data_IF_833834509965
#
_entry.id   IF_833834509965
#
_cell.length_a   1.000
_cell.length_b   1.000
_cell.length_c   1.000
_cell.angle_alpha   90.00
_cell.angle_beta   90.00
_cell.angle_gamma   90.00
#
_symmetry.space_group_name_H-M   'P 1'
#
loop_
_entity.id
_entity.type
_entity.pdbx_description
1 polymer ?
#
# COMPACT_ATOMS: atom_id res chain seq x y z
N UNK A 1 2.17 -3.58 18.96
CA UNK A 1 1.05 -3.49 18.00
C UNK A 1 -0.08 -3.01 17.27
N UNK A 2 -0.63 -2.66 16.22
CA UNK A 2 -1.83 -2.14 15.60
C UNK A 2 -2.67 -3.10 14.40
N UNK A 3 -3.86 -2.56 14.59
CA UNK A 3 -4.49 -3.53 14.17
C UNK A 3 -4.11 -2.98 11.99
N UNK A 4 -4.45 -3.69 11.23
CA UNK A 4 -4.72 -3.50 10.00
C UNK A 4 -5.60 -3.83 8.92
N UNK A 5 -5.40 -3.00 8.43
CA UNK A 5 -6.46 -3.55 6.63
C UNK A 5 -6.03 -3.91 5.68
N UNK A 6 -6.45 -4.75 4.95
CA UNK A 6 -6.25 -4.79 3.48
C UNK A 6 -7.14 -4.68 2.36
N UNK A 7 -6.88 -3.99 1.49
CA UNK A 7 -7.74 -3.54 0.65
C UNK A 7 -7.68 -4.03 -0.73
N UNK A 8 -8.54 -5.16 -0.98
CA UNK A 8 -8.69 -5.91 -1.72
C UNK A 8 -10.22 -5.98 -2.80
N UNK A 9 -10.08 -5.00 -2.94
CA UNK A 9 -11.30 -4.60 -4.09
C UNK A 9 -10.74 -3.90 -5.03
N UNK A 10 -9.52 -4.77 -5.32
CA UNK A 10 -8.86 -4.42 -7.15
C UNK A 10 -8.88 -5.43 -8.04
N UNK A 11 -9.44 -5.33 -9.31
CA UNK A 11 -9.71 -6.03 -10.57
C UNK A 11 -9.20 -5.75 -11.36
N UNK A 12 -8.70 -6.98 -11.79
CA UNK A 12 -7.27 -6.84 -12.83
C UNK A 12 -8.16 -7.73 -13.82
N UNK A 13 -8.49 -7.76 -15.45
CA UNK A 13 -9.35 -8.37 -16.28
C UNK A 13 -8.63 -9.25 -17.03
N UNK A 14 -7.22 -9.16 -16.75
CA UNK A 14 -5.91 -9.42 -17.68
C UNK A 14 -5.88 -10.50 -16.80
N UNK A 15 -5.83 -10.92 -15.64
CA UNK A 15 -5.65 -11.84 -14.76
C UNK A 15 -6.64 -12.75 -15.10
N UNK A 16 -7.55 -12.85 -15.14
CA UNK A 16 -8.96 -14.30 -15.23
C UNK A 16 -8.59 -14.93 -16.13
N UNK A 17 -7.84 -15.04 -17.54
CA UNK A 17 -7.30 -16.11 -18.44
C UNK A 17 -6.14 -16.63 -18.34
N UNK A 18 -5.32 -16.17 -17.15
CA UNK A 18 -4.63 -17.21 -16.52
C UNK A 18 -4.18 -16.99 -15.42
N UNK A 19 -5.44 -16.97 -14.66
CA UNK A 19 -5.03 -17.43 -12.98
C UNK A 19 -7.03 -17.64 -13.01
N UNK A 20 -7.57 -17.78 -13.96
CA UNK A 20 -9.21 -18.06 -13.46
C UNK A 20 -10.26 -16.82 -12.95
N UNK A 21 -9.27 -15.94 -12.48
CA UNK A 21 -9.95 -15.15 -11.73
C UNK A 21 -9.52 -13.43 -12.14
N UNK A 22 -10.49 -12.32 -11.61
CA UNK A 22 -10.18 -11.37 -11.55
C UNK A 22 -9.40 -10.34 -10.90
N UNK A 23 -10.40 -11.16 -9.56
CA UNK A 23 -9.55 -10.49 -8.35
C UNK A 23 -8.34 -10.75 -8.13
N UNK A 24 -7.40 -9.85 -7.64
CA UNK A 24 -6.18 -9.81 -7.60
C UNK A 24 -5.56 -10.12 -6.21
N UNK A 25 -6.58 -10.26 -5.63
CA UNK A 25 -6.24 -11.11 -3.89
C UNK A 25 -6.43 -12.17 -4.10
N UNK A 26 -7.63 -12.70 -4.81
CA UNK A 26 -7.48 -14.47 -5.65
C UNK A 26 -6.79 -15.11 -6.10
N UNK A 27 -5.89 -14.24 -7.13
CA UNK A 27 -5.14 -14.41 -7.84
C UNK A 27 -3.66 -15.62 -7.27
N UNK A 28 -3.19 -16.63 -7.77
CA UNK A 28 -2.53 -17.78 -7.67
C UNK A 28 -0.96 -16.65 -7.74
N UNK A 29 -0.06 -17.06 -6.99
CA UNK A 29 1.41 -16.90 -7.15
C UNK A 29 2.09 -18.16 -6.30
N UNK A 30 2.72 -18.65 -7.55
CA UNK A 30 3.39 -20.31 -6.78
C UNK A 30 2.81 -21.00 -6.23
N UNK A 31 2.68 -21.22 -5.09
CA UNK A 31 1.84 -22.12 -4.06
C UNK A 31 0.68 -21.81 -3.32
N UNK A 32 0.35 -20.07 -3.15
CA UNK A 32 -0.63 -19.59 -2.31
C UNK A 32 -1.04 -17.92 -3.46
N UNK A 33 -2.50 -17.77 -2.65
CA UNK A 33 -2.79 -16.49 -3.67
C UNK A 33 -2.10 -15.46 -2.74
N UNK A 34 -2.14 -14.53 -3.64
CA UNK A 34 -1.27 -13.10 -3.16
C UNK A 34 -1.55 -12.75 -1.86
N UNK A 35 -3.40 -12.30 -1.42
CA UNK A 35 -3.64 -11.97 -0.58
C UNK A 35 -2.40 -13.41 1.00
N UNK A 36 -2.04 -14.46 0.67
CA UNK A 36 -2.23 -15.43 1.38
C UNK A 36 -0.40 -14.94 2.00
N UNK A 37 0.35 -14.36 1.29
CA UNK A 37 1.68 -14.12 1.31
C UNK A 37 1.50 -12.59 1.93
N UNK A 38 0.57 -11.52 1.94
CA UNK A 38 0.77 -10.48 2.58
C UNK A 38 -0.02 -10.69 4.11
N UNK A 39 -1.00 -12.04 4.11
CA UNK A 39 -1.63 -12.04 5.68
C UNK A 39 -0.10 -12.70 6.26
N UNK A 40 0.55 -13.53 5.90
CA UNK A 40 1.82 -14.24 6.05
C UNK A 40 2.63 -13.16 6.92
N UNK A 41 2.80 -11.91 5.79
CA UNK A 41 3.86 -11.02 6.33
C UNK A 41 3.92 -10.57 7.54
N UNK A 42 2.59 -10.10 7.58
CA UNK A 42 1.39 -8.80 8.83
C UNK A 42 1.67 -10.02 9.79
N UNK A 43 1.37 -11.39 10.28
CA UNK A 43 1.43 -12.30 11.14
C UNK A 43 2.53 -12.18 11.75
N UNK A 44 3.62 -12.79 10.85
CA UNK A 44 4.59 -12.97 11.20
C UNK A 44 5.64 -12.07 11.34
N UNK A 45 5.35 -10.80 11.38
CA UNK A 45 5.78 -9.66 11.98
C UNK A 45 5.99 -9.35 13.12
N UNK A 46 4.90 -9.75 13.85
CA UNK A 46 4.71 -9.16 15.13
C UNK A 46 4.21 -7.65 15.52
N UNK A 47 3.99 -6.93 14.63
CA UNK A 47 3.29 -5.87 14.51
C UNK A 47 1.87 -5.45 14.82
N UNK A 48 1.20 -6.46 14.58
CA UNK A 48 0.26 -6.41 13.48
C UNK A 48 -0.88 -7.35 14.87
N UNK A 49 -1.96 -6.61 14.84
CA UNK A 49 -2.95 -7.56 16.41
C UNK A 49 -4.28 -7.95 15.36
N UNK A 50 -4.70 -7.34 14.41
CA UNK A 50 -5.96 -7.52 13.77
C UNK A 50 -5.71 -7.27 12.90
N UNK A 51 -6.19 -8.29 11.55
CA UNK A 51 -6.47 -8.34 10.15
C UNK A 51 -7.48 -8.27 9.78
N UNK A 52 -8.47 -7.17 9.43
CA UNK A 52 -9.42 -6.79 8.27
C UNK A 52 -8.87 -6.87 6.59
N UNK A 53 -9.90 -7.94 6.27
CA UNK A 53 -9.63 -7.81 4.48
C UNK A 53 -10.79 -7.31 4.35
N UNK A 54 -11.36 -5.88 3.67
CA UNK A 54 -11.77 -4.95 2.77
C UNK A 54 -12.10 -5.85 1.33
N UNK A 55 -12.64 -6.79 0.65
CA UNK A 55 -12.77 -7.09 -0.61
C UNK A 55 -14.49 -7.16 -1.37
N UNK A 56 -14.24 -7.49 -2.11
CA UNK A 56 -15.31 -6.76 -3.41
C UNK A 56 -16.57 -8.14 -3.18
N UNK A 57 -17.99 -7.73 -2.68
CA UNK A 57 -19.03 -8.86 -2.36
C UNK A 57 -18.80 -10.48 -3.19
N UNK A 58 -18.58 -10.44 -4.41
CA UNK A 58 -17.99 -11.66 -4.92
C UNK A 58 -16.82 -12.35 -4.43
N UNK A 59 -15.93 -11.57 -4.08
CA UNK A 59 -14.61 -12.51 -3.49
C UNK A 59 -15.25 -13.19 -1.89
N UNK A 60 -15.67 -12.30 -1.02
CA UNK A 60 -16.13 -12.44 0.27
C UNK A 60 -16.68 -14.33 0.78
N UNK A 61 -17.21 -14.84 -0.04
CA UNK A 61 -17.63 -15.81 -0.08
C UNK A 61 -16.55 -17.00 -0.15
N UNK A 62 -15.72 -17.14 -1.27
CA UNK A 62 -14.55 -18.17 -1.13
C UNK A 62 -13.46 -17.26 0.17
N UNK A 63 -13.18 -15.99 0.26
CA UNK A 63 -12.19 -15.78 1.29
C UNK A 63 -12.37 -16.31 2.41
N UNK A 64 -13.97 -15.97 3.28
CA UNK A 64 -14.55 -16.41 4.02
C UNK A 64 -14.12 -18.62 4.10
N UNK A 65 -14.06 -19.46 2.94
CA UNK A 65 -14.42 -20.83 3.23
C UNK A 65 -12.63 -20.60 3.51
N UNK A 66 -12.31 -19.86 2.85
CA UNK A 66 -10.61 -20.46 3.02
C UNK A 66 -9.73 -19.32 4.06
N UNK A 67 -9.40 -18.61 4.64
CA UNK A 67 -9.04 -18.14 5.82
C UNK A 67 -9.68 -18.19 6.78
N UNK A 68 -8.42 -18.61 7.89
CA UNK A 68 -8.82 -18.28 9.56
C UNK A 68 -9.70 -17.76 10.13
N UNK A 69 -10.43 -17.91 10.74
CA UNK A 69 -11.14 -17.59 11.16
C UNK A 69 -11.20 -16.32 12.44
N UNK A 70 -9.63 -15.89 12.69
CA UNK A 70 -9.39 -14.54 12.63
C UNK A 70 -8.93 -13.59 12.55
N UNK A 71 -8.93 -13.79 11.19
CA UNK A 71 -9.36 -12.40 9.62
C UNK A 71 -10.19 -12.05 9.52
N UNK A 72 -10.52 -10.76 10.21
CA UNK A 72 -12.10 -10.55 10.14
C UNK A 72 -12.21 -9.97 8.22
N UNK A 73 -13.23 -9.61 7.68
CA UNK A 73 -13.43 -9.81 6.15
C UNK A 73 -14.64 -8.30 6.48
N UNK A 74 -14.45 -7.41 5.64
CA UNK A 74 -15.74 -6.50 5.08
C UNK A 74 -15.72 -6.59 3.83
N UNK A 75 -16.79 -5.52 3.20
CA UNK A 75 -17.01 -4.93 2.00
C UNK A 75 -16.15 -4.04 1.49
N UNK A 76 -15.40 -4.01 0.16
CA UNK A 76 -14.64 -2.91 -0.36
C UNK A 76 -15.49 -1.70 -0.11
N UNK A 77 -15.53 -0.38 -0.26
CA UNK A 77 -16.35 0.68 -0.74
C UNK A 77 -15.54 1.82 -0.97
N UNK A 78 -15.87 1.75 -2.39
CA UNK A 78 -15.43 3.18 -3.37
C UNK A 78 -14.35 3.17 -3.83
N UNK A 79 -13.86 3.79 -2.89
CA UNK A 79 -12.18 4.32 -2.66
C UNK A 79 -11.82 4.16 -1.79
N UNK A 80 -9.63 4.16 -1.46
CA UNK A 80 -9.03 3.43 -0.51
C UNK A 80 -9.85 4.14 1.14
N UNK A 81 -9.40 5.27 1.05
CA UNK A 81 -10.57 6.05 2.25
C UNK A 81 -11.78 5.46 2.73
N UNK A 82 -12.82 5.41 2.32
CA UNK A 82 -13.90 4.64 2.32
C UNK A 82 -13.54 3.55 2.83
N UNK A 83 -13.19 2.41 2.39
CA UNK A 83 -12.49 0.96 3.02
C UNK A 83 -11.87 0.92 3.63
N UNK A 84 -10.76 2.04 4.44
CA UNK A 84 -10.46 2.29 5.86
C UNK A 84 -11.21 2.35 6.54
N UNK A 85 -12.48 3.33 6.55
CA UNK A 85 -13.42 3.39 7.38
C UNK A 85 -13.98 2.75 7.89
N UNK A 86 -14.41 1.51 6.72
CA UNK A 86 -15.47 0.33 6.37
C UNK A 86 -14.49 -0.54 7.32
N UNK A 87 -13.46 -1.24 7.73
CA UNK A 87 -12.85 -1.43 8.11
C UNK A 87 -12.30 -1.47 9.51
N UNK A 88 -12.61 0.16 9.29
CA UNK A 88 -12.16 0.76 10.83
C UNK A 88 -13.44 0.55 11.94
N UNK A 89 -14.43 0.47 11.31
CA UNK A 89 -15.52 -0.23 11.83
C UNK A 89 -15.95 -1.36 12.26
N UNK A 90 -15.36 -2.08 11.36
CA UNK A 90 -15.40 -3.58 11.38
C UNK A 90 -14.71 -4.25 12.90
N UNK A 91 -13.31 -3.22 12.99
CA UNK A 91 -12.33 -3.65 14.07
C UNK A 91 -13.06 -2.82 15.43
N UNK A 92 -14.16 -1.90 15.84
CA UNK A 92 -15.01 -1.31 16.53
C UNK A 92 -14.12 -0.34 17.08
N UNK A 93 -14.50 0.12 18.45
CA UNK A 93 -14.16 1.35 19.30
C UNK A 93 -12.82 0.88 19.81
N UNK A 94 -12.54 -0.39 19.78
CA UNK A 94 -11.27 -0.89 20.41
C UNK A 94 -9.63 -0.90 19.68
N UNK A 95 -10.01 -0.70 18.35
CA UNK A 95 -9.11 -0.72 17.34
C UNK A 95 -8.43 0.53 17.96
N UNK A 96 -6.99 0.25 17.46
CA UNK A 96 -5.30 0.98 17.69
C UNK A 96 -5.54 2.07 17.21
N UNK A 97 -4.99 3.23 17.87
CA UNK A 97 -5.05 4.80 17.24
C UNK A 97 -5.01 5.12 16.05
N UNK A 98 -3.72 4.18 15.53
CA UNK A 98 -3.12 3.80 14.00
C UNK A 98 -3.64 3.02 13.63
N UNK A 99 -3.83 2.65 12.16
CA UNK A 99 -4.16 1.63 11.33
C UNK A 99 -2.75 0.94 10.23
N UNK A 100 -2.27 0.21 10.15
CA UNK A 100 -2.02 -0.16 9.22
C UNK A 100 -2.86 -0.35 7.56
N UNK A 101 -2.46 0.45 6.76
CA UNK A 101 -3.69 -0.30 5.39
C UNK A 101 -2.52 -0.89 4.49
N UNK A 102 -2.88 -1.82 3.59
CA UNK A 102 -1.74 -2.46 3.10
C UNK A 102 -2.70 -2.99 1.75
N UNK A 103 -1.98 -2.58 0.68
CA UNK A 103 -2.96 -2.94 -1.14
C UNK A 103 -2.66 -4.56 -1.16
N UNK A 104 -3.69 -4.99 -1.61
CA UNK A 104 -3.94 -6.54 -2.47
C UNK A 104 -2.88 -6.95 -2.92
N UNK A 105 -2.40 -6.57 -3.68
CA UNK A 105 -0.90 -6.56 -4.76
C UNK A 105 0.39 -6.70 -4.96
N UNK A 106 0.82 -7.01 -3.42
CA UNK A 106 2.40 -6.75 -3.02
C UNK A 106 2.66 -8.21 -2.31
N UNK A 107 2.53 -9.38 -3.33
CA UNK A 107 2.86 -10.77 -2.53
C UNK A 107 4.50 -10.77 -1.93
N UNK A 108 5.21 -10.10 -2.54
CA UNK A 108 6.91 -9.67 -2.09
C UNK A 108 6.85 -9.03 -1.13
N UNK A 109 6.01 -8.96 0.08
CA UNK A 109 6.29 -7.97 1.03
C UNK A 109 6.55 -9.34 2.03
N UNK A 110 7.56 -8.38 2.72
CA UNK A 110 8.20 -9.83 4.05
C UNK A 110 8.16 -9.18 5.33
N UNK A 111 7.81 -10.13 6.48
CA UNK A 111 7.97 -9.75 7.99
C UNK A 111 9.04 -8.75 7.82
N UNK A 112 10.23 -8.66 7.63
CA UNK A 112 10.94 -8.23 8.02
C UNK A 112 10.81 -6.54 7.79
N UNK A 113 10.16 -6.40 6.24
CA UNK A 113 9.76 -4.93 5.38
C UNK A 113 8.94 -4.40 6.69
N UNK A 114 7.98 -4.98 7.28
CA UNK A 114 6.62 -4.27 8.64
C UNK A 114 7.83 -4.11 9.46
N UNK A 115 8.20 -5.02 10.09
CA UNK A 115 9.19 -4.61 11.35
C UNK A 115 9.95 -3.37 11.27
N UNK A 116 10.71 -3.23 10.06
CA UNK A 116 11.66 -1.88 9.54
C UNK A 116 11.09 -0.70 9.78
N UNK A 117 9.78 -1.20 8.46
CA UNK A 117 8.70 0.02 8.49
C UNK A 117 8.17 0.85 10.03
N UNK A 118 8.15 -0.62 11.02
CA UNK A 118 6.89 -0.05 12.00
C UNK A 118 8.62 0.63 12.95
N UNK A 119 9.89 -0.05 13.13
CA UNK A 119 10.87 0.89 13.80
C UNK A 119 11.10 2.43 13.30
N UNK A 120 10.87 2.86 11.89
CA UNK A 120 11.33 3.74 11.39
C UNK A 120 9.83 5.08 11.61
N UNK A 121 8.73 4.19 11.67
CA UNK A 121 8.02 4.88 12.17
C UNK A 121 7.66 5.81 13.39
N UNK A 122 8.50 4.69 14.46
CA UNK A 122 8.56 4.79 16.10
C UNK A 122 9.55 5.70 16.13
N UNK A 123 10.79 6.35 15.15
CA UNK A 123 12.01 7.24 15.40
C UNK A 123 10.75 8.53 15.35
N UNK A 124 9.86 8.71 15.02
CA UNK A 124 9.13 10.14 14.48
C UNK A 124 7.79 9.69 14.85
N UNK A 125 6.91 9.62 16.11
CA UNK A 125 6.30 8.78 16.01
C UNK A 125 4.83 10.58 16.34
N UNK A 126 5.37 11.39 16.75
CA UNK A 126 4.90 12.81 16.51
C UNK A 126 3.67 13.03 14.95
N UNK A 127 4.08 11.68 14.31
CA UNK A 127 3.10 12.10 12.43
C UNK A 127 2.08 11.07 12.39
N UNK A 128 1.25 11.79 11.76
CA UNK A 128 -0.68 11.14 11.92
C UNK A 128 -0.20 10.22 10.83
N UNK A 129 0.08 10.23 9.54
CA UNK A 129 0.76 9.22 8.47
C UNK A 129 1.91 9.57 7.91
N UNK A 130 2.20 7.89 7.97
CA UNK A 130 3.90 7.35 7.58
C UNK A 130 3.31 6.59 6.15
N UNK A 131 4.35 6.99 5.09
CA UNK A 131 3.92 6.33 3.50
C UNK A 131 5.17 6.06 3.47
N UNK A 132 5.65 4.44 2.61
CA UNK A 132 7.15 4.10 2.49
C UNK A 132 7.52 4.74 1.34
N UNK A 133 8.55 5.02 1.17
CA UNK A 133 8.74 5.51 -0.62
C UNK A 133 10.39 4.77 -0.63
N UNK A 134 10.83 4.37 -1.41
CA UNK A 134 11.96 3.44 -2.22
C UNK A 134 12.94 4.10 -2.99
N UNK A 135 13.96 4.12 -3.17
CA UNK A 135 14.65 3.84 -4.16
C UNK A 135 15.17 3.47 -5.07
N UNK A 136 15.46 3.70 -6.12
CA UNK A 136 15.28 3.22 -7.14
C UNK A 136 16.66 2.00 -7.29
N UNK A 137 17.87 2.60 -6.96
CA UNK A 137 18.55 1.46 -6.60
C UNK A 137 18.36 0.32 -6.13
N UNK A 138 17.22 0.32 -4.86
CA UNK A 138 17.52 -0.53 -4.38
C UNK A 138 15.40 -1.65 -4.99
N UNK A 139 15.47 -0.98 -5.52
CA UNK A 139 14.42 -1.62 -6.44
C UNK A 139 15.16 -2.28 -7.62
N UNK A 140 15.97 -1.94 -8.37
CA UNK A 140 16.90 -2.46 -9.09
C UNK A 140 17.58 -3.32 -8.68
N UNK A 141 18.45 -3.37 -7.61
CA UNK A 141 19.16 -4.11 -6.56
C UNK A 141 18.53 -5.66 -6.38
N UNK A 142 16.60 -5.40 -6.02
CA UNK A 142 16.08 -6.27 -5.87
C UNK A 142 15.40 -7.24 -6.89
N UNK A 143 15.22 -6.31 -7.98
CA UNK A 143 14.44 -7.26 -8.75
C UNK A 143 14.50 -6.17 -10.27
N UNK A 144 15.69 -6.69 -11.15
CA UNK A 144 16.23 -6.23 -11.86
C UNK A 144 15.79 -6.03 -13.54
N UNK A 145 15.02 -6.84 -13.29
CA UNK A 145 13.84 -6.97 -14.36
C UNK A 145 12.29 -6.28 -13.75
N UNK A 146 11.84 -5.41 -13.10
CA UNK A 146 10.70 -4.66 -12.83
C UNK A 146 10.62 -3.54 -13.62
N UNK A 147 9.52 -3.58 -14.11
CA UNK A 147 9.51 -1.94 -14.56
C UNK A 147 8.68 -1.44 -13.68
N UNK A 148 9.20 -0.26 -13.29
CA UNK A 148 8.49 0.81 -12.21
C UNK A 148 8.39 2.22 -12.37
N UNK A 149 7.51 2.61 -11.85
CA UNK A 149 7.50 4.02 -12.18
C UNK A 149 7.87 4.71 -10.64
N UNK A 150 9.09 6.02 -11.62
CA UNK A 150 10.17 6.92 -10.45
C UNK A 150 9.59 7.92 -10.65
N UNK A 151 9.49 8.78 -9.00
CA UNK A 151 9.38 10.14 -9.26
C UNK A 151 11.01 10.28 -8.93
N UNK A 152 11.24 11.35 -10.13
CA UNK A 152 12.76 12.35 -9.82
C UNK A 152 12.36 13.09 -8.45
N UNK A 153 13.49 13.20 -7.01
CA UNK A 153 13.62 14.59 -6.70
C UNK A 153 14.32 15.34 -6.37
N UNK A 154 15.33 16.20 -5.40
CA UNK A 154 16.20 16.54 -5.30
C UNK A 154 16.99 15.52 -4.25
N UNK A 155 16.22 14.99 -3.54
CA UNK A 155 17.12 14.12 -2.98
C UNK A 155 17.13 12.81 -3.34
N UNK A 156 16.77 12.30 -4.99
CA UNK A 156 17.07 11.11 -5.40
C UNK A 156 15.85 10.81 -6.22
N UNK A 157 15.55 9.70 -6.80
CA UNK A 157 14.44 8.84 -8.24
C UNK A 157 13.97 7.66 -6.72
N UNK A 158 12.75 8.11 -6.22
CA UNK A 158 11.95 6.54 -5.75
C UNK A 158 10.72 6.47 -6.39
N UNK A 159 10.12 5.65 -5.80
CA UNK A 159 8.68 5.06 -5.91
C UNK A 159 8.00 4.76 -4.58
N UNK A 160 6.85 4.75 -5.11
CA UNK A 160 5.97 4.61 -3.55
C UNK A 160 5.64 3.10 -3.40
N UNK A 161 5.58 2.93 -1.95
CA UNK A 161 5.05 1.53 -1.71
C UNK A 161 3.62 1.56 -1.33
N UNK A 162 3.19 0.24 -1.46
CA UNK A 162 1.63 0.05 -1.08
C UNK A 162 1.31 -0.27 0.02
N UNK A 163 1.61 0.27 1.06
CA UNK A 163 1.05 0.29 2.53
C UNK A 163 1.61 1.58 3.20
N UNK A 164 0.89 2.02 4.25
CA UNK A 164 0.94 3.39 4.76
C UNK A 164 0.45 2.65 6.55
N UNK A 165 1.00 3.56 7.33
CA UNK A 165 0.64 3.83 8.39
C UNK A 165 -0.38 5.07 9.02
N UNK A 166 -1.93 5.07 9.56
CA UNK A 166 -2.54 6.31 9.70
C UNK A 166 -3.24 6.31 10.63
N UNK A 167 -2.89 7.59 11.45
CA UNK A 167 -3.97 7.70 12.69
C UNK A 167 -5.42 7.58 12.26
N UNK A 168 -6.50 6.90 13.00
CA UNK A 168 -8.10 6.66 12.76
C UNK A 168 -8.43 8.28 12.25
N UNK A 169 -8.43 9.26 13.03
CA UNK A 169 -9.13 10.42 13.12
C UNK A 169 -8.92 11.36 11.89
N UNK A 170 -7.72 10.86 11.19
CA UNK A 170 -7.53 11.48 9.25
C UNK A 170 -8.25 10.84 8.50
N UNK A 171 -8.78 9.53 8.60
CA UNK A 171 -9.59 8.73 7.85
C UNK A 171 -10.65 9.89 6.92
N UNK A 172 -11.58 10.73 7.30
CA UNK A 172 -12.71 11.15 6.93
C UNK A 172 -11.82 12.51 6.52
N UNK A 173 -10.71 12.78 6.80
CA UNK A 173 -9.54 14.00 5.44
C UNK A 173 -9.22 13.34 4.24
N UNK A 174 -8.90 12.10 5.17
CA UNK A 174 -8.18 11.65 3.01
C UNK A 174 -9.42 10.63 2.07
N UNK A 175 -10.66 10.44 3.20
CA UNK A 175 -11.41 10.80 1.95
C UNK A 175 -11.80 12.07 1.03
N UNK A 176 -12.06 13.23 1.41
CA UNK A 176 -12.55 14.15 1.04
C UNK A 176 -11.02 14.69 -0.01
N UNK A 177 -10.18 14.86 0.73
CA UNK A 177 -8.50 14.66 0.11
C UNK A 177 -8.95 14.22 -1.64
N UNK A 178 -9.06 12.60 -1.43
CA UNK A 178 -8.68 11.72 -2.55
C UNK A 178 -10.16 12.04 -3.35
N UNK A 179 -11.28 12.60 -3.06
CA UNK A 179 -12.22 13.39 -3.89
C UNK A 179 -12.31 14.22 -4.45
N UNK A 180 -11.16 15.27 -3.78
CA UNK A 180 -10.72 16.66 -4.16
C UNK A 180 -9.53 16.38 -5.59
N UNK A 181 -9.01 15.07 -5.43
CA UNK A 181 -8.05 14.79 -6.23
C UNK A 181 -8.35 14.27 -7.53
N UNK A 182 -9.79 13.32 -7.23
CA UNK A 182 -10.05 12.24 -8.63
C UNK A 182 -11.44 13.90 -9.24
N UNK A 183 -11.52 14.52 -8.32
CA UNK A 183 -12.37 15.61 -9.36
C UNK A 183 -11.65 16.53 -10.21
N UNK A 184 -10.51 17.07 -10.20
CA UNK A 184 -9.43 17.43 -10.61
C UNK A 184 -8.81 16.80 -11.65
N UNK A 185 -8.54 15.01 -11.12
CA UNK A 185 -7.50 14.84 -12.21
C UNK A 185 -7.28 14.72 -13.82
N UNK A 186 -8.76 15.37 -14.84
CA UNK A 186 -9.16 15.12 -15.84
C UNK A 186 -8.11 16.89 -15.97
N UNK A 187 -8.18 18.12 -15.54
CA UNK A 187 -8.01 18.85 -15.37
C UNK A 187 -6.53 19.50 -14.90
N UNK A 188 -5.27 19.64 -15.62
CA UNK A 188 -4.03 19.68 -15.18
C UNK A 188 -3.60 21.21 -14.69
N UNK A 189 -4.78 22.35 -15.17
CA UNK A 189 -4.85 23.53 -14.53
C UNK A 189 -5.42 23.60 -13.20
N UNK A 190 -6.40 23.22 -13.24
CA UNK A 190 -6.83 22.68 -11.49
C UNK A 190 -6.40 22.08 -10.44
N UNK A 191 -5.60 21.34 -10.59
CA UNK A 191 -4.53 20.06 -10.18
C UNK A 191 -3.38 21.02 -9.84
N UNK A 192 -2.42 21.48 -10.81
CA UNK A 192 -1.77 23.11 -9.96
C UNK A 192 -2.36 23.76 -9.25
N UNK A 193 -3.26 24.52 -9.42
CA UNK A 193 -3.81 25.55 -8.52
C UNK A 193 -4.20 24.64 -7.36
N UNK A 194 -4.58 23.31 -7.23
CA UNK A 194 -4.55 22.84 -5.85
C UNK A 194 -3.21 22.11 -4.84
N UNK A 195 -2.65 21.91 -5.96
CA UNK A 195 -0.90 21.15 -4.95
C UNK A 195 -0.32 22.45 -4.72
N UNK A 196 -0.28 23.83 -5.79
CA UNK A 196 0.32 25.11 -5.77
C UNK A 196 1.60 25.06 -6.99
N UNK A 197 1.18 25.97 -7.88
CA UNK A 197 2.48 26.34 -8.70
C UNK A 197 4.07 26.36 -8.49
N UNK A 198 4.26 26.35 -7.20
CA UNK A 198 5.82 26.36 -6.64
C UNK A 198 5.92 25.02 -6.52
N UNK A 199 5.08 24.21 -6.00
CA UNK A 199 5.26 22.85 -6.13
C UNK A 199 5.70 21.92 -7.32
N UNK A 200 4.54 22.45 -8.53
CA UNK A 200 4.85 21.91 -9.38
C UNK A 200 5.73 22.19 -10.11
N UNK A 201 6.30 23.64 -10.75
CA UNK A 201 7.63 24.26 -10.93
C UNK A 201 8.92 23.09 -10.40
N UNK A 202 8.81 23.15 -9.13
CA UNK A 202 9.89 22.36 -8.76
C UNK A 202 10.08 20.92 -8.97
N UNK A 203 8.45 20.14 -9.00
CA UNK A 203 8.25 19.35 -9.50
C UNK A 203 8.75 18.66 -10.82
N UNK A 204 8.72 20.04 -12.14
CA UNK A 204 9.22 20.07 -13.38
C UNK A 204 10.39 19.94 -13.93
N UNK A 205 11.65 21.02 -12.66
CA UNK A 205 12.82 20.87 -12.10
C UNK A 205 13.66 20.25 -11.79
N UNK A 206 13.43 19.01 -11.34
CA UNK A 206 13.39 18.30 -9.80
C UNK A 206 14.48 18.95 -8.76
N UNK A 207 13.92 19.97 -8.60
CA UNK A 207 13.85 20.43 -7.42
C UNK A 207 13.01 20.27 -6.32
N UNK A 208 11.99 19.56 -6.83
CA UNK A 208 11.06 19.40 -5.46
C UNK A 208 12.38 18.28 -4.43
N UNK A 209 11.72 18.62 -2.84
CA UNK A 209 12.79 17.83 -1.98
C UNK A 209 11.63 16.99 -1.53
N UNK A 210 11.76 15.50 -0.70
CA UNK A 210 10.61 14.72 0.13
C UNK A 210 9.94 15.77 1.17
N UNK A 211 10.86 16.81 1.86
CA UNK A 211 10.13 17.74 2.73
C UNK A 211 9.28 18.90 2.09
N UNK A 212 9.31 19.16 0.98
CA UNK A 212 8.61 19.98 0.33
C UNK A 212 7.49 19.00 0.26
N UNK A 213 7.29 17.69 -0.06
CA UNK A 213 6.10 16.73 -0.64
C UNK A 213 5.50 16.01 0.64
N UNK A 214 6.14 16.41 2.00
CA UNK A 214 5.52 16.50 3.23
C UNK A 214 5.03 17.22 3.56
N UNK A 215 5.06 18.38 3.12
CA UNK A 215 4.89 19.55 4.06
C UNK A 215 3.74 19.90 2.79
N UNK A 216 4.08 19.67 1.82
CA UNK A 216 2.81 19.97 1.07
C UNK A 216 1.25 19.16 1.29
N UNK A 217 1.99 17.75 1.11
CA UNK A 217 0.58 16.61 1.51
C UNK A 217 0.13 17.03 3.41
N UNK A 218 1.25 17.20 4.16
CA UNK A 218 0.81 17.70 5.52
C UNK A 218 -1.09 18.84 5.40
N UNK A 219 -0.22 20.22 4.55
CA UNK A 219 -1.00 21.23 4.33
C UNK A 219 -2.56 20.89 4.07
N UNK A 220 -2.57 19.98 2.70
CA UNK A 220 -3.45 19.46 2.25
C UNK A 220 -4.71 18.58 3.08
N UNK A 221 -4.16 17.41 3.82
CA UNK A 221 -4.78 16.67 4.78
C UNK A 221 -4.98 17.50 6.34
N UNK A 222 -4.22 18.26 6.37
CA UNK A 222 -4.17 19.11 7.87
C UNK A 222 -3.66 18.15 8.52
N UNK A 223 -2.47 17.47 8.42
CA UNK A 223 -1.80 16.45 9.83
C UNK A 223 -0.46 16.44 9.14
N UNK A 224 0.18 15.66 10.35
CA UNK A 224 1.38 15.56 9.97
C UNK A 224 1.94 14.10 9.19
N UNK A 225 2.30 14.22 8.06
CA UNK A 225 2.83 13.38 7.14
C UNK A 225 4.72 13.13 7.38
N UNK A 226 4.70 12.36 7.11
CA UNK A 226 6.12 11.39 7.08
C UNK A 226 6.44 10.53 5.84
N UNK A 227 7.17 10.74 4.94
CA UNK A 227 7.41 9.61 3.94
C UNK A 227 8.92 8.75 4.75
N UNK A 228 8.66 7.21 4.78
CA UNK A 228 9.76 6.71 5.54
C UNK A 228 11.00 6.25 4.45
N UNK A 229 12.02 6.27 3.99
CA UNK A 229 12.64 5.73 3.00
C UNK A 229 13.28 4.28 3.30
N UNK A 230 12.76 3.69 2.86
CA UNK A 230 13.21 2.02 2.89
C UNK A 230 13.87 1.53 1.95
N UNK A 231 14.94 0.43 1.74
CA UNK A 231 15.12 -0.47 1.08
C UNK A 231 14.22 -1.54 0.70
N UNK A 232 13.58 -2.27 1.07
CA UNK A 232 12.49 -3.34 1.19
C UNK A 232 11.85 -3.00 0.10
N UNK A 233 12.55 -3.17 -1.45
CA UNK A 233 11.40 -3.06 -2.65
C UNK A 233 10.24 -4.02 -2.26
N UNK A 234 9.92 -5.06 -1.72
CA UNK A 234 8.88 -5.73 -2.12
C UNK A 234 7.88 -4.79 -1.39
N UNK A 235 7.93 -3.87 -0.68
CA UNK A 235 6.55 -3.34 -0.10
C UNK A 235 6.11 -2.40 -1.45
N UNK A 236 6.76 -1.97 -3.16
CA UNK A 236 6.64 -1.31 -4.04
C UNK A 236 6.56 -2.26 -5.17
N UNK A 237 6.29 -3.73 -4.89
CA UNK A 237 6.39 -4.59 -5.97
C UNK A 237 4.94 -5.50 -6.00
N UNK A 238 4.09 -3.93 -6.58
CA UNK A 238 2.56 -4.18 -7.13
C UNK A 238 2.34 -5.31 -8.44
N UNK A 239 1.76 -5.94 -8.46
CA UNK A 239 0.95 -6.88 -9.51
C UNK A 239 0.25 -6.31 -10.42
N UNK A 240 0.62 -5.60 -11.47
CA UNK A 240 -0.38 -4.49 -12.54
C UNK A 240 -0.20 -5.30 -13.74
N UNK A 241 0.70 -6.21 -14.37
CA UNK A 241 0.54 -6.46 -15.66
C UNK A 241 1.29 -8.52 -15.52
N UNK A 242 1.16 -8.69 -16.39
CA UNK A 242 1.10 -10.19 -16.46
C UNK A 242 3.01 -10.54 -16.21
N UNK A 243 3.83 -9.54 -16.48
CA UNK A 243 5.31 -9.33 -16.23
C UNK A 243 5.50 -9.57 -14.60
N UNK A 244 4.64 -8.65 -14.36
CA UNK A 244 4.94 -8.48 -12.30
C UNK A 244 4.68 -10.29 -11.90
N UNK A 245 3.45 -10.88 -12.65
CA UNK A 245 3.06 -11.86 -11.51
C UNK A 245 4.04 -13.04 -12.10
N UNK A 246 4.48 -13.02 -13.45
CA UNK A 246 5.48 -13.82 -13.50
C UNK A 246 6.82 -14.13 -12.72
N UNK A 247 7.61 -12.41 -12.81
CA UNK A 247 8.31 -12.11 -11.36
C UNK A 247 8.17 -12.38 -9.83
N UNK A 248 6.79 -11.81 -9.83
CA UNK A 248 6.53 -12.51 -8.34
C UNK A 248 6.40 -13.91 -8.48
N UNK A 249 5.90 -14.81 -9.07
CA UNK A 249 5.98 -16.06 -9.36
C UNK A 249 7.30 -17.13 -9.13
N UNK A 250 8.17 -16.51 -10.01
CA UNK A 250 9.89 -16.67 -9.49
C UNK A 250 10.54 -16.56 -8.58
N UNK A 251 10.00 -15.38 -7.62
CA UNK A 251 11.10 -14.71 -6.63
C UNK A 251 10.35 -15.75 -5.46
N UNK A 252 8.98 -16.14 -5.20
CA UNK A 252 8.67 -16.68 -4.50
C UNK A 252 8.71 -17.99 -3.94
N UNK A 253 8.95 -18.85 -5.64
CA UNK A 253 9.87 -20.17 -5.70
C UNK A 253 11.16 -20.34 -5.03
N UNK A 254 12.29 -19.11 -5.76
CA UNK A 254 13.08 -19.16 -5.40
C UNK A 254 13.07 -19.28 -3.79
N UNK A 255 12.86 -18.22 -2.99
CA UNK A 255 12.28 -18.27 -1.47
C UNK A 255 12.45 -19.66 -1.01
N UNK A 256 10.93 -20.29 -1.04
CA UNK A 256 10.37 -21.38 -0.80
C UNK A 256 11.83 -22.56 -0.86
N UNK A 257 12.22 -22.56 -1.53
CA UNK A 257 13.27 -23.58 -2.13
C UNK A 257 14.58 -23.15 -1.44
N UNK A 258 15.22 -22.31 -0.43
CA UNK A 258 16.26 -22.26 0.58
C UNK A 258 15.54 -22.64 1.58
N UNK A 259 16.65 -23.48 2.25
CA UNK A 259 16.40 -23.95 3.65
C UNK A 259 16.27 -22.65 4.33
N UNK A 260 16.01 -22.58 5.69
CA UNK A 260 15.61 -21.38 6.96
C UNK A 260 16.93 -21.77 7.63
#
# INVERSE_FOLDING_TARGET
MVDAFISAGGLSPWLKPLTGTEHRCLAPVGDKRIIDYIIDALQQSGCVRRIVIAARQEALPELRATLPTDILLCEAEGDLPATALAAAKVLGEDSTEKLLGVCDDIPLLTPTAVRDFFAACAEQPQHELYYPIIPKDACLAAFPAAQRTYGKLADGVFTGGNMMLMAKKIMPQGQQVAREIFARRKSPLKLCNWLGWSFIIKLLLHRLTIADAEKRTSKLLHINCKAIITRHAGIGMDIDKPADLELAAQYVTKHESSPR
#
